data_IF_366513846024
#
_entry.id   IF_366513846024
#
_cell.length_a   1.000
_cell.length_b   1.000
_cell.length_c   1.000
_cell.angle_alpha   90.00
_cell.angle_beta   90.00
_cell.angle_gamma   90.00
#
_symmetry.space_group_name_H-M   'P 1'
#
loop_
_entity.id
_entity.type
_entity.pdbx_description
1 polymer ?
#
# COMPACT_ATOMS: atom_id res chain seq x y z
N UNK A 1 -5.51 14.66 -15.33
CA UNK A 1 -5.16 12.98 -15.39
C UNK A 1 -5.51 11.67 -14.35
N UNK A 2 -6.58 11.05 -15.29
CA UNK A 2 -6.64 9.95 -13.87
C UNK A 2 -5.44 9.40 -13.31
N UNK A 3 -5.11 9.06 -12.03
CA UNK A 3 -4.48 8.32 -11.48
C UNK A 3 -4.16 6.66 -11.83
N UNK A 4 -3.83 5.89 -11.93
CA UNK A 4 -3.93 4.59 -12.75
C UNK A 4 -4.07 3.49 -10.63
N UNK A 5 -5.17 3.55 -10.55
CA UNK A 5 -5.04 2.02 -8.98
C UNK A 5 -4.81 0.98 -9.98
N UNK A 6 -3.43 0.40 -9.23
CA UNK A 6 -3.79 -1.11 -10.04
C UNK A 6 -3.14 -1.85 -9.07
N UNK A 7 -3.83 -3.14 -9.25
CA UNK A 7 -2.92 -4.81 -8.62
C UNK A 7 -2.15 -5.19 -9.60
N UNK A 8 -1.09 -5.73 -9.05
CA UNK A 8 0.11 -5.93 -10.56
C UNK A 8 0.72 -7.66 -8.95
N UNK A 9 0.32 -8.64 -9.62
CA UNK A 9 0.61 -9.81 -9.04
C UNK A 9 2.05 -10.41 -9.81
N UNK A 10 3.07 -10.78 -8.94
CA UNK A 10 4.53 -11.37 -9.70
C UNK A 10 4.14 -12.75 -9.06
N UNK A 11 4.17 -13.53 -9.88
CA UNK A 11 4.72 -15.36 -9.33
C UNK A 11 3.37 -15.63 -8.59
N UNK A 12 3.65 -16.54 -8.09
CA UNK A 12 2.47 -17.15 -6.98
C UNK A 12 2.60 -16.62 -5.66
N UNK A 13 3.52 -15.75 -4.97
CA UNK A 13 3.65 -15.46 -4.06
C UNK A 13 3.71 -14.00 -3.37
N UNK A 14 3.14 -13.22 -4.56
CA UNK A 14 3.91 -11.98 -4.36
C UNK A 14 3.15 -10.99 -4.99
N UNK A 15 2.71 -9.95 -4.26
CA UNK A 15 1.15 -8.85 -5.14
C UNK A 15 2.01 -7.64 -4.40
N UNK A 16 1.50 -6.80 -5.34
CA UNK A 16 1.60 -4.96 -5.26
C UNK A 16 0.55 -4.13 -5.84
N UNK A 17 0.42 -3.94 -4.78
CA UNK A 17 -1.18 -2.94 -5.21
C UNK A 17 -1.11 -1.41 -4.80
N UNK A 18 -0.90 -0.20 -5.94
CA UNK A 18 -1.42 0.79 -6.09
C UNK A 18 -2.00 1.51 -5.96
N UNK A 19 -2.60 2.78 -5.31
CA UNK A 19 -4.05 3.35 -5.04
C UNK A 19 -3.33 4.54 -4.74
N UNK A 20 -4.60 5.47 -4.29
CA UNK A 20 -4.99 6.55 -3.41
C UNK A 20 -5.67 6.51 -2.10
N UNK A 21 -5.50 7.76 -1.23
CA UNK A 21 -6.83 7.75 -0.59
C UNK A 21 -6.43 8.12 1.33
N UNK A 22 -7.29 8.20 2.07
CA UNK A 22 -7.14 9.04 2.85
C UNK A 22 -6.28 8.83 4.28
N UNK A 23 -5.85 9.26 5.09
CA UNK A 23 -5.28 8.79 6.33
C UNK A 23 -6.23 9.14 7.09
N UNK A 24 -7.16 8.30 8.29
CA UNK A 24 -8.43 8.82 8.84
C UNK A 24 -9.25 9.73 8.34
N UNK A 25 -10.00 9.14 6.91
CA UNK A 25 -10.81 10.36 6.31
C UNK A 25 -10.33 11.27 6.11
N UNK A 26 -8.87 11.62 6.10
CA UNK A 26 -8.65 13.12 5.77
C UNK A 26 -7.40 13.24 4.90
N UNK A 27 -6.80 14.33 4.11
CA UNK A 27 -6.31 14.59 2.88
C UNK A 27 -6.21 13.45 2.01
N UNK A 28 -5.42 13.52 0.46
CA UNK A 28 -5.22 13.12 -0.38
C UNK A 28 -3.93 12.34 -0.69
N UNK A 29 -4.03 10.85 0.22
CA UNK A 29 -2.32 10.40 -0.24
C UNK A 29 -2.15 9.28 -1.19
N UNK A 30 -1.01 8.53 -1.98
CA UNK A 30 -0.84 8.25 -2.43
C UNK A 30 -0.73 6.82 -1.88
N UNK A 31 -0.43 5.41 -2.20
CA UNK A 31 0.06 4.25 -1.41
C UNK A 31 0.64 3.37 -2.07
N UNK A 32 1.49 2.68 -2.04
CA UNK A 32 1.57 1.10 -2.58
C UNK A 32 2.31 0.47 -1.40
N UNK A 33 1.49 -0.84 -1.25
CA UNK A 33 1.60 -1.43 -0.65
C UNK A 33 2.24 -2.95 -1.27
N UNK A 34 2.97 -4.10 -0.93
CA UNK A 34 3.70 -5.26 -1.17
C UNK A 34 3.50 -6.22 -0.19
N UNK A 35 2.76 -7.18 -0.77
CA UNK A 35 2.66 -7.93 0.43
C UNK A 35 2.98 -9.67 -0.34
N UNK A 36 3.91 -10.51 0.60
CA UNK A 36 5.02 -11.12 0.07
C UNK A 36 3.84 -12.68 1.21
N UNK A 37 3.34 -13.84 0.18
CA UNK A 37 2.92 -15.07 0.96
C UNK A 37 4.06 -16.21 1.54
N UNK A 38 4.54 -16.41 2.47
CA UNK A 38 5.27 -17.16 2.55
C UNK A 38 5.61 -17.89 3.89
N UNK A 39 6.84 -18.40 4.51
CA UNK A 39 6.87 -18.97 6.10
C UNK A 39 8.23 -17.69 6.79
N UNK A 40 7.97 -16.43 7.04
CA UNK A 40 6.55 -16.02 7.16
C UNK A 40 5.89 -15.22 6.31
N UNK A 41 4.57 -14.92 5.84
CA UNK A 41 3.97 -13.40 5.21
C UNK A 41 5.05 -12.43 5.52
N UNK A 42 5.08 -11.39 4.61
CA UNK A 42 5.36 -10.27 4.70
C UNK A 42 4.71 -9.22 4.37
N UNK A 43 4.67 -7.94 4.62
CA UNK A 43 4.29 -6.22 4.58
C UNK A 43 4.73 -4.99 3.91
N UNK A 44 4.79 -4.71 2.91
CA UNK A 44 5.57 -3.10 3.04
C UNK A 44 4.48 -2.43 2.44
N UNK A 45 4.52 -0.98 3.03
CA UNK A 45 3.92 -0.13 2.82
C UNK A 45 4.05 1.53 3.01
N UNK A 46 4.01 1.97 1.26
CA UNK A 46 5.13 3.94 1.55
C UNK A 46 3.46 4.18 1.65
N UNK A 47 3.52 4.99 1.65
CA UNK A 47 2.49 6.33 1.78
C UNK A 47 3.06 7.99 1.43
N UNK A 48 2.42 8.71 0.56
CA UNK A 48 3.28 9.85 0.39
C UNK A 48 1.93 10.82 -0.55
N UNK A 49 2.36 11.79 -0.36
CA UNK A 49 1.79 13.09 -1.05
C UNK A 49 2.48 13.50 -1.97
N UNK A 50 1.57 13.90 -3.06
CA UNK A 50 2.45 14.61 -4.45
C UNK A 50 1.86 15.49 -4.76
N UNK A 51 2.67 16.95 -4.91
CA UNK A 51 2.12 18.30 -5.11
C UNK A 51 1.57 18.18 -6.95
N UNK A 52 1.15 19.07 -7.40
CA UNK A 52 0.82 19.65 -8.73
C UNK A 52 1.67 19.74 -9.46
N UNK A 53 3.12 19.74 -9.23
CA UNK A 53 4.54 19.42 -10.27
C UNK A 53 4.93 17.89 -10.22
N UNK A 54 4.54 17.08 -9.36
CA UNK A 54 4.55 15.94 -9.23
C UNK A 54 6.00 15.63 -8.78
N UNK A 55 6.25 16.66 -7.12
CA UNK A 55 7.30 15.88 -6.07
C UNK A 55 6.43 15.64 -4.91
N UNK A 56 7.03 14.18 -4.75
CA UNK A 56 6.59 13.31 -4.08
C UNK A 56 7.41 13.91 -2.35
N UNK A 57 6.50 14.11 -1.35
CA UNK A 57 6.99 14.24 -0.06
C UNK A 57 6.11 12.72 1.10
N UNK A 58 7.34 12.01 1.26
CA UNK A 58 6.59 10.45 1.69
C UNK A 58 6.82 11.28 3.35
N UNK A 59 5.34 10.45 3.69
CA UNK A 59 4.79 10.76 4.91
C UNK A 59 4.44 9.41 5.51
N UNK A 60 4.88 8.31 5.45
CA UNK A 60 5.36 7.23 6.04
C UNK A 60 6.01 6.20 4.96
N UNK A 61 7.19 5.49 5.29
CA UNK A 61 7.77 4.46 4.21
C UNK A 61 8.39 3.07 5.83
N UNK A 62 7.42 1.96 5.54
CA UNK A 62 8.57 1.09 6.31
C UNK A 62 9.62 0.41 5.97
N UNK A 63 9.81 0.91 4.73
CA UNK A 63 11.43 0.61 4.26
C UNK A 63 11.76 -1.12 3.18
N UNK A 64 11.07 -1.52 4.09
CA UNK A 64 11.84 -3.17 3.50
C UNK A 64 10.17 -3.86 3.86
N UNK A 65 10.39 -5.15 3.37
CA UNK A 65 9.47 -6.52 3.48
C UNK A 65 9.59 -6.61 4.99
N UNK A 66 8.64 -6.34 5.51
CA UNK A 66 8.68 -6.67 7.43
C UNK A 66 7.21 -7.97 7.45
N UNK A 67 7.75 -8.96 8.07
CA UNK A 67 7.31 -10.33 8.15
C UNK A 67 6.08 -9.72 9.43
N UNK A 68 4.85 -10.28 8.89
CA UNK A 68 3.83 -9.79 10.20
C UNK A 68 3.48 -10.82 10.80
N UNK A 69 4.31 -12.07 10.78
CA UNK A 69 4.31 -13.22 11.86
C UNK A 69 2.73 -14.32 11.89
N UNK A 70 2.27 -14.41 13.14
CA UNK A 70 1.01 -14.72 12.87
C UNK A 70 -0.37 -13.87 13.09
N UNK A 71 0.34 -12.41 12.79
CA UNK A 71 -0.93 -11.31 12.54
C UNK A 71 -2.06 -11.49 11.36
N UNK A 72 -2.46 -10.83 11.29
CA UNK A 72 -3.59 -10.85 10.28
C UNK A 72 -3.62 -9.54 9.43
N UNK A 73 -3.86 -9.20 8.56
CA UNK A 73 -3.86 -7.85 7.64
C UNK A 73 -5.43 -7.81 7.06
N UNK A 74 -6.32 -7.63 8.08
CA UNK A 74 -7.43 -7.38 8.19
C UNK A 74 -8.11 -6.10 7.26
N UNK A 75 -8.66 -6.35 5.92
CA UNK A 75 -9.05 -4.91 5.01
C UNK A 75 -10.59 -4.97 5.32
N UNK A 76 -10.93 -4.12 6.16
CA UNK A 76 -12.10 -3.95 6.21
C UNK A 76 -13.25 -2.97 4.67
N UNK A 77 -13.78 -3.90 4.45
CA UNK A 77 -14.80 -2.64 3.08
C UNK A 77 -15.94 -2.38 4.09
N UNK A 78 -16.53 -1.11 3.95
CA UNK A 78 -17.42 -0.87 3.98
C UNK A 78 -18.36 -2.01 3.92
N UNK A 79 -19.55 -1.54 4.83
CA UNK A 79 -21.06 -2.84 4.99
C UNK A 79 -21.74 -2.15 3.78
N UNK A 80 -21.98 -2.09 2.37
CA UNK A 80 -23.10 -1.77 1.85
C UNK A 80 -24.55 -1.46 2.33
#
# INVERSE_FOLDING_TARGET
>A
MAWDERLVVTGSDYARFKGAGTINGMGDYKFMLWAGDGEPDTFRIKIWEEDGNGGETVTYDNGFDQEIAGGSIVIHTSKK
#
